data_IF_211173773107
#
_entry.id   IF_211173773107
#
_cell.length_a   1.000
_cell.length_b   1.000
_cell.length_c   1.000
_cell.angle_alpha   90.00
_cell.angle_beta   90.00
_cell.angle_gamma   90.00
#
_symmetry.space_group_name_H-M   'P 1'
#
loop_
_entity.id
_entity.type
_entity.pdbx_description
1 polymer ?
#
# COMPACT_ATOMS: atom_id res chain seq x y z
N UNK A 1 1.04 -9.56 -11.33
CA UNK A 1 1.04 -7.68 -11.46
C UNK A 1 0.83 -7.01 -10.00
N UNK A 2 1.40 -5.80 -9.41
CA UNK A 2 0.98 -5.64 -8.19
C UNK A 2 1.04 -3.90 -8.63
N UNK A 3 0.18 -3.73 -7.79
CA UNK A 3 -0.38 -1.71 -7.86
C UNK A 3 -0.06 -1.65 -6.50
N UNK A 4 0.45 -0.37 -5.98
CA UNK A 4 0.81 0.34 -4.89
C UNK A 4 -0.52 1.59 -5.05
N UNK A 5 -1.55 1.63 -4.08
CA UNK A 5 -2.59 2.85 -3.95
C UNK A 5 -1.51 3.68 -2.86
N UNK A 6 -1.56 5.11 -3.00
CA UNK A 6 -0.87 6.30 -2.14
C UNK A 6 -1.37 6.03 -0.53
N UNK A 7 -0.15 5.78 0.23
CA UNK A 7 -0.68 5.42 1.57
C UNK A 7 -1.55 6.35 2.45
N UNK A 8 -2.20 5.82 3.21
CA UNK A 8 -2.86 6.91 4.54
C UNK A 8 -2.07 6.69 5.56
N UNK A 9 -2.05 7.44 6.83
CA UNK A 9 -1.18 7.92 7.34
C UNK A 9 -2.27 6.50 9.01
N UNK A 10 -1.14 6.21 9.53
CA UNK A 10 -2.06 5.09 10.93
C UNK A 10 -1.83 6.10 12.08
N UNK A 11 -3.48 6.67 11.95
CA UNK A 11 -3.63 7.54 12.91
C UNK A 11 -4.01 7.05 14.48
N UNK A 12 -4.32 5.71 14.33
CA UNK A 12 -4.59 4.95 15.55
C UNK A 12 -3.90 4.50 16.36
N UNK A 13 -2.24 4.11 15.38
CA UNK A 13 -1.17 4.08 16.61
C UNK A 13 0.24 4.60 16.26
N UNK A 14 0.60 5.22 15.74
CA UNK A 14 1.80 6.02 15.20
C UNK A 14 1.49 7.48 15.08
N UNK A 15 0.99 7.95 13.61
CA UNK A 15 0.80 9.48 13.38
C UNK A 15 -0.51 10.10 14.56
N UNK A 16 0.23 10.73 15.51
CA UNK A 16 -1.02 11.52 15.96
C UNK A 16 -1.83 12.70 15.72
N UNK A 17 -1.38 13.56 14.73
CA UNK A 17 -1.59 14.40 13.70
C UNK A 17 -3.04 13.85 12.99
N UNK A 18 -3.77 14.68 12.77
CA UNK A 18 -5.10 15.04 12.19
C UNK A 18 -4.69 14.69 10.14
N UNK A 19 -3.21 15.10 9.80
CA UNK A 19 -3.53 15.49 8.54
C UNK A 19 -3.62 14.20 7.73
N UNK A 20 -3.72 14.13 6.40
CA UNK A 20 -3.68 13.66 5.42
C UNK A 20 -2.14 13.06 4.66
N UNK A 21 -1.93 12.01 4.06
CA UNK A 21 -0.80 12.14 3.94
C UNK A 21 -0.41 13.17 2.74
N UNK A 22 -1.61 13.35 1.64
CA UNK A 22 -1.23 14.37 0.45
C UNK A 22 -1.26 15.73 1.11
N UNK A 23 -2.11 16.09 2.20
CA UNK A 23 -1.31 17.30 3.06
C UNK A 23 0.19 17.78 4.16
N UNK A 24 0.92 16.33 3.54
CA UNK A 24 2.46 16.66 4.02
C UNK A 24 3.16 16.39 2.95
N UNK A 25 2.47 15.16 1.71
CA UNK A 25 3.83 14.87 1.25
C UNK A 25 3.05 15.36 -0.42
N UNK A 26 3.79 16.04 -1.27
CA UNK A 26 3.48 16.22 -3.05
C UNK A 26 3.41 14.81 -3.72
N UNK A 27 2.12 14.30 -3.48
CA UNK A 27 1.59 13.16 -3.96
C UNK A 27 2.10 12.84 -5.35
N UNK A 28 2.18 14.06 -6.17
CA UNK A 28 1.88 13.68 -8.14
C UNK A 28 3.93 13.52 -7.87
N UNK A 29 4.60 14.45 -7.32
CA UNK A 29 6.16 13.84 -7.14
C UNK A 29 6.17 12.77 -6.53
N UNK A 30 5.73 12.40 -5.66
CA UNK A 30 5.63 10.75 -4.80
C UNK A 30 5.64 10.00 -6.25
N UNK A 31 4.39 10.02 -6.94
CA UNK A 31 4.29 8.79 -8.16
C UNK A 31 5.16 8.90 -9.09
N UNK A 32 4.95 10.46 -9.32
CA UNK A 32 6.34 10.39 -10.69
C UNK A 32 7.76 9.87 -10.50
N UNK A 33 8.13 9.74 -9.34
CA UNK A 33 9.53 9.58 -8.66
C UNK A 33 9.64 7.90 -8.70
N UNK A 34 9.11 7.32 -8.75
CA UNK A 34 8.66 6.34 -8.32
C UNK A 34 8.05 4.63 -9.42
N UNK A 35 7.35 6.05 -11.11
CA UNK A 35 6.71 5.38 -11.84
C UNK A 35 7.35 4.05 -12.28
N UNK A 36 8.35 4.00 -12.56
CA UNK A 36 9.66 3.37 -13.33
C UNK A 36 9.61 2.09 -12.71
N UNK A 37 9.34 1.80 -11.00
CA UNK A 37 10.06 0.36 -10.53
C UNK A 37 8.54 -0.14 -9.82
N UNK A 38 7.40 0.87 -9.77
CA UNK A 38 5.87 0.99 -9.36
C UNK A 38 4.87 1.05 -10.12
N UNK A 39 3.78 0.43 -10.34
CA UNK A 39 2.18 0.99 -10.28
C UNK A 39 1.68 1.55 -9.41
N UNK A 40 1.09 3.11 -9.58
CA UNK A 40 0.71 3.64 -8.57
C UNK A 40 -0.20 4.31 -8.79
N UNK A 41 -1.67 4.38 -7.72
CA UNK A 41 -2.94 4.86 -8.35
C UNK A 41 -3.08 5.21 -7.05
N UNK A 42 -4.00 6.27 -6.91
CA UNK A 42 -4.07 7.92 -6.14
C UNK A 42 -5.43 6.88 -4.96
N UNK A 43 -6.67 6.50 -6.18
CA UNK A 43 -7.38 5.58 -4.67
C UNK A 43 -7.58 4.08 -5.11
N UNK A 44 -8.43 3.54 -4.22
CA UNK A 44 -8.63 2.01 -4.68
C UNK A 44 -10.11 2.36 -6.02
N UNK A 45 -10.12 1.27 -7.06
CA UNK A 45 -10.96 1.06 -7.85
C UNK A 45 -12.27 0.79 -7.02
N UNK A 46 -13.17 1.49 -7.59
CA UNK A 46 -14.55 0.85 -6.95
C UNK A 46 -14.99 -0.73 -6.96
N UNK A 47 -14.51 -1.08 -8.50
CA UNK A 47 -14.95 -2.28 -8.47
C UNK A 47 -14.37 -3.09 -7.54
N UNK A 48 -13.25 -3.09 -6.90
CA UNK A 48 -11.96 -3.48 -5.82
C UNK A 48 -12.58 -3.41 -4.53
N UNK A 49 -13.44 -2.22 -3.93
CA UNK A 49 -13.77 -2.11 -2.87
C UNK A 49 -15.07 -3.45 -2.24
N UNK A 50 -15.67 -3.94 -2.56
CA UNK A 50 -16.28 -5.66 -2.64
C UNK A 50 -15.03 -6.16 -2.37
N UNK A 51 -14.20 -6.88 -2.35
CA UNK A 51 -13.07 -7.57 -2.77
C UNK A 51 -12.49 -7.28 -1.01
N UNK A 52 -11.96 -5.76 -0.42
CA UNK A 52 -11.80 -5.43 0.75
C UNK A 52 -12.69 -5.99 1.76
N UNK A 53 -14.25 -5.83 1.54
CA UNK A 53 -15.17 -6.42 2.54
C UNK A 53 -15.16 -7.50 2.86
N UNK A 54 -15.05 -8.68 1.35
CA UNK A 54 -15.05 -10.23 1.58
C UNK A 54 -14.23 -10.91 2.10
N UNK A 55 -13.32 -10.13 3.00
CA UNK A 55 -11.95 -10.58 3.77
C UNK A 55 -10.84 -11.28 2.23
N UNK A 56 -10.61 -10.57 1.61
CA UNK A 56 -9.36 -10.60 0.51
C UNK A 56 -8.22 -10.70 1.72
N UNK A 57 -7.11 -11.76 1.68
CA UNK A 57 -5.59 -12.03 2.14
C UNK A 57 -5.15 -11.12 2.44
N UNK A 58 -5.83 -10.43 3.74
CA UNK A 58 -4.89 -9.02 3.99
C UNK A 58 -4.14 -9.61 4.78
N UNK A 59 -2.76 -9.52 4.55
CA UNK A 59 -1.22 -9.52 5.65
C UNK A 59 -1.33 -8.77 5.79
N UNK A 60 -0.95 -8.51 7.22
CA UNK A 60 -0.57 -7.37 7.59
C UNK A 60 1.08 -7.56 7.83
N UNK A 61 1.95 -6.83 7.07
CA UNK A 61 3.64 -6.93 7.29
C UNK A 61 3.96 -6.07 8.36
N UNK A 62 5.42 -6.88 9.20
CA UNK A 62 5.26 -6.34 10.22
C UNK A 62 6.26 -4.95 10.00
N UNK A 63 5.93 -3.58 11.13
CA UNK A 63 6.58 -2.67 10.36
C UNK A 63 8.23 -2.17 10.47
N UNK A 64 8.86 -3.23 10.42
CA UNK A 64 10.26 -3.10 10.52
C UNK A 64 10.49 -4.72 10.15
N UNK A 65 10.18 -5.02 8.91
CA UNK A 65 10.72 -6.13 8.57
C UNK A 65 11.22 -5.77 7.17
N UNK A 66 12.29 -6.79 7.19
CA UNK A 66 13.54 -6.89 6.41
C UNK A 66 13.34 -7.13 4.90
N UNK A 67 14.61 -6.33 4.13
CA UNK A 67 14.39 -6.88 2.90
C UNK A 67 13.98 -8.41 2.69
N UNK A 68 14.47 -9.02 3.24
CA UNK A 68 14.30 -11.08 3.45
C UNK A 68 13.12 -10.84 3.70
N UNK A 69 12.43 -10.52 4.87
CA UNK A 69 11.34 -10.55 5.40
C UNK A 69 10.25 -10.34 4.55
N UNK A 70 10.77 -9.45 3.54
CA UNK A 70 9.33 -9.29 2.15
C UNK A 70 9.28 -10.21 1.00
N UNK A 71 10.59 -10.66 0.84
CA UNK A 71 10.91 -11.80 -0.54
C UNK A 71 10.33 -12.92 0.36
N UNK A 72 10.57 -13.48 1.95
CA UNK A 72 9.40 -14.59 2.00
C UNK A 72 8.41 -14.40 2.53
N UNK A 73 7.78 -13.24 2.48
CA UNK A 73 6.55 -13.27 3.44
C UNK A 73 5.57 -12.83 2.26
N UNK A 74 5.67 -11.62 1.68
CA UNK A 74 4.69 -10.59 0.50
C UNK A 74 5.17 -11.15 -0.44
N UNK A 75 6.14 -11.84 -1.52
CA UNK A 75 6.29 -11.79 -2.33
C UNK A 75 5.39 -13.20 -3.07
N UNK A 76 5.41 -14.41 -1.93
CA UNK A 76 4.69 -15.36 -2.04
C UNK A 76 3.28 -15.13 -2.27
N UNK A 77 2.73 -14.41 -1.53
CA UNK A 77 1.11 -14.08 -1.84
C UNK A 77 1.14 -13.11 -3.39
N UNK A 78 1.97 -11.91 -3.39
CA UNK A 78 1.73 -11.40 -4.58
C UNK A 78 1.66 -11.88 -5.84
N UNK A 79 2.72 -13.14 -5.79
CA UNK A 79 2.49 -14.15 -6.80
C UNK A 79 1.73 -15.15 -6.78
N UNK A 80 0.79 -15.22 -6.02
CA UNK A 80 -0.32 -16.76 -6.10
C UNK A 80 -1.66 -15.66 -7.11
N UNK A 81 -1.76 -16.89 -7.91
CA UNK A 81 -2.59 -16.80 -9.01
C UNK A 81 -4.17 -16.52 -8.54
N UNK A 82 -4.50 -15.81 -8.80
CA UNK A 82 -6.04 -15.35 -8.68
C UNK A 82 -6.86 -15.80 -9.94
#
# INVERSE_FOLDING_TARGET
NATLVVPTLDQNSYWKDASKFEEIFDVDRFITQLSKDVNIIKELPKEEEPRLVQGLQSMRVPRKCTPSCYMERVLPILNKKH
#
